data_IF_953415415340
#
_entry.id   IF_953415415340
#
_cell.length_a   1.000
_cell.length_b   1.000
_cell.length_c   1.000
_cell.angle_alpha   90.00
_cell.angle_beta   90.00
_cell.angle_gamma   90.00
#
_symmetry.space_group_name_H-M   'P 1'
#
loop_
_entity.id
_entity.type
_entity.pdbx_description
1 polymer ?
#
# COMPACT_ATOMS: atom_id res chain seq x y z
N UNK A 1 -12.14 11.27 -12.26
CA UNK A 1 -11.26 10.14 -12.41
C UNK A 1 -10.26 9.45 -12.11
N UNK A 2 -10.37 9.08 -11.08
CA UNK A 2 -8.79 8.62 -10.37
C UNK A 2 -7.86 7.87 -10.95
N UNK A 3 -6.69 8.05 -11.38
CA UNK A 3 -5.77 7.53 -11.68
C UNK A 3 -5.48 6.20 -10.99
N UNK A 4 -5.39 4.64 -11.29
CA UNK A 4 -5.11 3.86 -10.65
C UNK A 4 -2.99 3.74 -10.85
N UNK A 5 -2.95 3.65 -9.89
CA UNK A 5 -1.25 3.77 -10.11
C UNK A 5 -0.91 2.35 -9.19
N UNK A 6 -1.58 1.39 -8.09
CA UNK A 6 -1.59 0.21 -8.04
C UNK A 6 -2.37 -0.48 -7.85
N UNK A 7 -2.66 -1.79 -8.62
CA UNK A 7 -3.87 -2.36 -8.56
C UNK A 7 -4.87 -2.69 -7.30
N UNK A 8 -6.03 -2.18 -7.25
CA UNK A 8 -6.86 -3.10 -5.96
C UNK A 8 -6.88 -4.48 -5.73
N UNK A 9 -6.79 -5.16 -4.84
CA UNK A 9 -6.97 -6.46 -4.71
C UNK A 9 -8.70 -6.90 -4.77
N UNK A 10 -9.59 -5.86 -4.71
CA UNK A 10 -10.52 -5.47 -4.79
C UNK A 10 -11.65 -6.13 -6.46
N UNK A 11 -11.03 -5.95 -7.25
CA UNK A 11 -11.92 -6.25 -8.98
C UNK A 11 -11.80 -4.47 -8.94
N UNK A 12 -13.35 -4.07 -9.14
CA UNK A 12 -14.05 -3.13 -9.14
C UNK A 12 -13.76 -2.26 -8.15
N UNK A 13 -13.07 -0.68 -8.14
CA UNK A 13 -13.31 -0.08 -7.28
C UNK A 13 -14.55 0.63 -6.87
N UNK A 14 -15.69 0.53 -7.56
CA UNK A 14 -16.89 1.53 -7.36
C UNK A 14 -17.77 0.17 -6.39
N UNK A 15 -17.33 -1.12 -6.23
CA UNK A 15 -17.54 -2.06 -5.05
C UNK A 15 -16.67 -1.52 -3.29
N UNK A 16 -16.16 -0.74 -3.55
CA UNK A 16 -15.47 0.47 -2.00
C UNK A 16 -16.79 1.22 -1.52
N UNK A 17 -17.62 0.37 -0.72
CA UNK A 17 -19.13 1.13 -0.61
C UNK A 17 -19.14 1.14 1.21
N UNK A 18 -18.24 0.26 1.65
CA UNK A 18 -18.47 0.21 3.11
C UNK A 18 -17.39 0.57 4.10
N UNK A 19 -16.66 1.38 3.87
CA UNK A 19 -15.33 1.70 4.24
C UNK A 19 -14.88 3.46 4.37
N UNK A 20 -16.02 4.04 4.26
CA UNK A 20 -16.43 5.66 4.14
C UNK A 20 -16.03 6.20 5.38
N UNK A 21 -16.01 5.45 6.41
CA UNK A 21 -15.51 6.65 8.30
C UNK A 21 -13.83 6.39 7.84
N UNK A 22 -13.85 5.18 7.83
CA UNK A 22 -12.28 4.01 7.95
C UNK A 22 -11.28 5.42 6.78
N UNK A 23 -12.04 5.46 5.51
CA UNK A 23 -11.41 6.29 4.44
C UNK A 23 -11.14 7.36 5.04
N UNK A 24 -12.15 7.87 5.44
CA UNK A 24 -12.03 9.82 5.57
C UNK A 24 -11.11 9.87 7.34
N UNK A 25 -10.95 8.89 8.04
CA UNK A 25 -10.21 9.06 9.19
C UNK A 25 -8.76 8.74 8.35
N UNK A 26 -8.73 8.21 7.52
CA UNK A 26 -6.89 8.06 7.00
C UNK A 26 -6.87 9.16 6.09
N UNK A 27 -7.61 9.95 5.87
CA UNK A 27 -7.37 10.97 4.37
C UNK A 27 -7.30 12.30 5.65
N UNK A 28 -7.49 12.30 6.78
CA UNK A 28 -7.27 13.18 7.86
C UNK A 28 -6.20 12.89 8.36
N UNK A 29 -5.88 12.09 8.42
CA UNK A 29 -4.11 11.41 9.56
C UNK A 29 -3.37 11.79 8.10
N UNK A 30 -3.69 11.49 7.04
CA UNK A 30 -2.64 11.76 5.96
C UNK A 30 -2.23 13.18 5.85
N UNK A 31 -3.20 14.56 5.64
CA UNK A 31 -3.53 15.84 6.37
C UNK A 31 -2.37 15.98 7.51
N UNK A 32 -2.85 15.51 8.35
CA UNK A 32 -1.41 15.53 9.91
C UNK A 32 -0.30 15.04 9.49
N UNK A 33 0.21 14.20 8.31
CA UNK A 33 1.46 13.42 7.88
C UNK A 33 2.40 14.92 7.91
N UNK A 34 2.12 16.12 6.75
CA UNK A 34 2.06 17.34 6.31
C UNK A 34 3.07 18.31 7.64
N UNK A 35 1.54 18.04 8.42
CA UNK A 35 1.71 19.03 9.82
C UNK A 35 3.00 18.45 10.49
N UNK A 36 3.39 17.20 10.82
CA UNK A 36 4.17 16.73 11.32
C UNK A 36 3.31 16.36 12.70
N UNK A 37 2.63 16.46 12.96
CA UNK A 37 1.41 16.07 14.03
C UNK A 37 0.86 14.12 13.91
N UNK A 38 1.12 14.04 12.92
CA UNK A 38 0.41 12.05 12.78
C UNK A 38 1.73 11.49 13.33
N UNK A 39 0.56 10.58 13.91
CA UNK A 39 1.91 9.22 14.61
C UNK A 39 1.59 8.06 14.23
N UNK A 40 2.48 7.39 13.99
CA UNK A 40 2.28 5.93 13.27
C UNK A 40 1.23 5.12 14.05
N UNK A 41 -0.09 4.68 12.61
CA UNK A 41 -1.05 3.64 13.23
C UNK A 41 -0.94 2.02 12.61
N UNK A 42 -1.79 1.53 13.22
CA UNK A 42 -1.86 0.32 12.65
C UNK A 42 -2.76 -0.27 12.80
N UNK A 43 -3.70 -0.86 11.49
CA UNK A 43 -4.90 -1.16 11.03
C UNK A 43 -4.81 -2.98 11.48
N UNK A 44 -6.01 -3.07 12.76
CA UNK A 44 -6.40 -4.55 13.25
C UNK A 44 -7.31 -4.60 12.87
N UNK A 45 -7.98 -5.70 12.28
CA UNK A 45 -9.24 -6.60 12.23
C UNK A 45 -8.79 -8.07 11.50
N UNK A 46 -10.12 -9.08 11.60
CA UNK A 46 -10.43 -9.96 10.71
C UNK A 46 -10.14 -10.05 9.70
N UNK A 47 -9.87 -11.04 8.90
CA UNK A 47 -9.75 -11.16 7.27
C UNK A 47 -10.84 -11.11 6.27
N UNK A 48 -10.37 -11.10 5.29
CA UNK A 48 -11.46 -10.06 3.93
C UNK A 48 -12.58 -9.29 4.50
N UNK A 49 -12.02 -8.24 5.51
CA UNK A 49 -12.35 -6.89 5.87
C UNK A 49 -11.89 -5.72 5.00
N UNK A 50 -11.57 -6.42 3.47
CA UNK A 50 -11.04 -5.60 2.36
C UNK A 50 -9.87 -4.09 3.23
N UNK A 51 -9.16 -4.40 4.54
CA UNK A 51 -8.13 -3.69 5.05
C UNK A 51 -6.81 -3.46 3.91
N UNK A 52 -6.21 -4.32 3.00
CA UNK A 52 -5.62 -4.11 1.93
C UNK A 52 -6.39 -3.42 1.12
N UNK A 53 -7.59 -3.34 0.89
CA UNK A 53 -8.23 -2.53 -0.69
C UNK A 53 -8.35 -1.24 -0.19
N UNK A 54 -8.62 -1.24 1.13
CA UNK A 54 -8.74 0.20 1.44
C UNK A 54 -7.00 0.85 1.74
N UNK A 55 -5.93 0.29 2.26
CA UNK A 55 -4.53 1.02 2.07
C UNK A 55 -4.30 1.01 0.77
N UNK A 56 -4.34 0.31 -0.44
CA UNK A 56 -4.31 0.21 -1.49
C UNK A 56 -5.21 1.67 -2.29
N UNK A 57 -6.07 1.46 -1.64
CA UNK A 57 -7.31 3.10 -2.55
C UNK A 57 -6.14 4.20 -2.00
N UNK A 58 -5.86 4.24 -0.86
CA UNK A 58 -5.04 5.40 0.00
C UNK A 58 -3.82 5.86 -0.68
N UNK A 59 -2.94 4.59 -1.07
CA UNK A 59 -2.10 4.45 -1.55
C UNK A 59 -2.18 5.28 -3.21
N UNK A 60 -3.40 4.99 -3.87
CA UNK A 60 -3.71 5.88 -4.74
C UNK A 60 -3.99 7.00 -5.06
N UNK A 61 -5.21 7.42 -3.64
CA UNK A 61 -5.41 9.02 -3.59
C UNK A 61 -3.67 9.87 -2.71
N UNK A 62 -3.37 9.04 -2.48
CA UNK A 62 -1.92 10.23 -1.94
C UNK A 62 -1.46 9.98 -2.93
N UNK A 63 -0.97 9.34 -4.03
CA UNK A 63 -0.03 9.69 -5.05
C UNK A 63 -0.51 10.23 -6.42
N UNK A 64 -1.86 10.35 -6.33
CA UNK A 64 -2.86 11.43 -7.18
C UNK A 64 -3.08 12.74 -6.80
N UNK A 65 -3.41 12.86 -5.21
CA UNK A 65 -2.89 14.34 -4.76
C UNK A 65 -1.12 14.74 -4.59
N UNK A 66 -0.34 13.87 -4.81
CA UNK A 66 1.30 14.32 -4.93
C UNK A 66 1.15 15.47 -4.08
N UNK A 67 1.25 16.03 -2.82
CA UNK A 67 0.23 16.88 -2.32
C UNK A 67 1.66 17.11 -1.26
N UNK A 68 2.91 16.90 -1.19
CA UNK A 68 3.95 16.94 -0.08
C UNK A 68 4.29 14.75 0.39
N UNK A 69 3.07 14.40 0.76
CA UNK A 69 3.35 12.73 1.24
C UNK A 69 3.96 12.35 0.28
N UNK A 70 4.54 11.28 0.59
CA UNK A 70 4.87 10.22 -0.15
C UNK A 70 4.40 8.61 0.09
N UNK A 71 3.65 8.26 -0.92
CA UNK A 71 3.05 7.06 -0.13
C UNK A 71 3.87 5.65 -0.44
N UNK A 72 3.94 4.73 0.16
CA UNK A 72 4.68 3.50 -0.42
C UNK A 72 4.46 2.49 0.48
N UNK A 73 3.88 1.80 -0.30
CA UNK A 73 3.10 -0.16 -0.13
C UNK A 73 4.43 -1.02 0.00
N UNK A 74 4.29 -1.77 1.09
CA UNK A 74 5.00 -2.43 1.07
C UNK A 74 4.11 -4.17 1.74
N UNK A 75 4.50 -5.32 0.86
CA UNK A 75 3.66 -6.35 1.06
C UNK A 75 4.78 -7.61 1.67
N UNK A 76 4.89 -7.69 3.15
CA UNK A 76 5.81 -8.72 3.70
C UNK A 76 5.22 -9.72 3.36
N UNK A 77 6.91 -10.83 2.38
CA UNK A 77 6.41 -12.26 2.33
C UNK A 77 6.41 -13.06 3.77
N UNK A 78 5.81 -13.97 3.46
CA UNK A 78 5.00 -14.77 4.55
C UNK A 78 6.19 -16.10 4.58
N UNK A 79 7.12 -16.37 5.79
CA UNK A 79 7.82 -17.26 6.27
C UNK A 79 8.76 -17.01 6.51
N UNK A 80 10.03 -17.98 6.19
CA UNK A 80 11.46 -17.71 6.92
C UNK A 80 11.79 -16.80 5.56
N UNK A 81 12.12 -15.79 5.68
CA UNK A 81 13.04 -14.70 4.61
C UNK A 81 14.54 -14.19 5.10
N UNK A 82 15.49 -14.87 4.31
CA UNK A 82 16.81 -13.74 4.64
C UNK A 82 16.87 -12.64 4.86
N UNK A 83 17.06 -11.90 5.88
CA UNK A 83 16.85 -10.34 6.71
C UNK A 83 17.68 -9.85 4.70
N UNK A 84 18.73 -10.48 4.37
CA UNK A 84 19.56 -9.68 2.74
C UNK A 84 18.54 -9.78 2.16
N UNK A 85 17.90 -10.72 2.22
CA UNK A 85 16.51 -10.49 0.93
C UNK A 85 15.92 -9.78 0.99
N UNK A 86 15.41 -9.77 2.29
CA UNK A 86 14.39 -8.57 2.65
C UNK A 86 14.69 -7.03 2.22
N UNK A 87 16.09 -7.00 2.77
CA UNK A 87 16.54 -5.52 2.99
C UNK A 87 16.44 -5.28 1.12
N UNK A 88 17.32 -5.94 0.34
CA UNK A 88 16.89 -5.83 -0.71
C UNK A 88 15.88 -5.82 -1.59
N UNK A 89 14.72 -6.54 -1.39
CA UNK A 89 13.13 -6.10 -1.86
C UNK A 89 12.75 -5.03 -0.93
N UNK A 90 13.20 -4.99 -0.11
CA UNK A 90 12.52 -3.55 0.59
C UNK A 90 13.27 -1.91 0.25
N UNK A 91 13.80 -2.09 0.10
CA UNK A 91 14.72 -0.89 -0.53
C UNK A 91 14.99 -0.60 -2.51
N UNK A 92 15.07 -1.88 -2.94
CA UNK A 92 14.48 -1.94 -4.26
C UNK A 92 12.97 -1.02 -4.52
N UNK A 93 12.11 -2.18 -3.51
CA UNK A 93 10.56 -1.09 -3.81
C UNK A 93 10.44 0.20 -3.12
N UNK A 94 11.44 0.73 -2.46
CA UNK A 94 11.01 2.10 -1.78
C UNK A 94 11.46 3.06 -3.12
N UNK A 95 12.96 2.75 -3.76
CA UNK A 95 13.00 3.18 -4.18
C UNK A 95 12.43 3.22 -5.83
N UNK A 96 11.91 2.62 -6.02
CA UNK A 96 11.29 2.28 -7.76
C UNK A 96 9.63 3.26 -7.60
N UNK A 97 9.19 2.94 -6.04
CA UNK A 97 7.66 3.97 -5.96
C UNK A 97 8.36 5.34 -5.81
N UNK A 98 9.66 5.84 -5.02
CA UNK A 98 9.55 7.07 -4.83
C UNK A 98 9.90 8.00 -6.39
N UNK A 99 10.65 7.16 -7.38
CA UNK A 99 11.07 7.48 -8.34
C UNK A 99 9.78 7.62 -9.32
N UNK A 100 8.64 6.50 -8.63
CA UNK A 100 7.58 6.59 -9.64
C UNK A 100 7.32 8.12 -9.37
N UNK A 101 6.71 8.45 -7.90
CA UNK A 101 6.10 9.38 -7.88
C UNK A 101 6.73 10.86 -8.06
N UNK A 102 8.14 10.84 -7.75
CA UNK A 102 9.16 11.64 -8.32
C UNK A 102 8.84 12.29 -9.08
N UNK A 103 8.72 11.06 -10.56
CA UNK A 103 9.17 11.55 -12.04
C UNK A 103 7.77 11.01 -12.64
N UNK A 104 6.52 10.51 -11.93
CA UNK A 104 4.95 11.12 -12.33
C UNK A 104 4.71 9.90 -13.13
N UNK A 105 5.57 8.62 -13.47
CA UNK A 105 5.61 7.37 -14.42
C UNK A 105 4.97 6.32 -13.15
N UNK A 106 3.59 6.32 -13.14
CA UNK A 106 3.35 4.84 -13.15
C UNK A 106 3.97 3.40 -13.52
N UNK A 107 4.68 3.18 -14.16
CA UNK A 107 5.23 2.07 -14.70
C UNK A 107 6.14 1.92 -13.51
N UNK A 108 6.57 2.56 -12.91
CA UNK A 108 7.64 1.96 -11.70
C UNK A 108 7.01 1.64 -10.93
N UNK A 109 6.02 2.43 -10.02
CA UNK A 109 5.21 2.03 -9.15
C UNK A 109 4.92 0.33 -9.39
N UNK A 110 4.72 -0.40 -10.69
CA UNK A 110 4.38 -1.48 -10.58
C UNK A 110 5.44 -2.61 -10.19
N UNK A 111 6.52 -2.11 -10.22
CA UNK A 111 8.14 -2.93 -10.49
C UNK A 111 8.10 -3.42 -9.35
N UNK A 112 7.48 -4.60 -9.10
CA UNK A 112 7.67 -5.97 -8.08
C UNK A 112 9.18 -6.34 -8.40
N UNK A 113 9.83 -6.57 -8.20
CA UNK A 113 11.15 -7.41 -9.08
C UNK A 113 11.06 -8.72 -8.43
N UNK A 114 10.41 -9.44 -9.50
CA UNK A 114 10.86 -10.56 -10.39
C UNK A 114 9.63 -11.39 -10.72
N UNK A 115 9.62 -11.83 -11.82
CA UNK A 115 8.32 -12.44 -12.67
C UNK A 115 8.77 -14.03 -12.56
N UNK A 116 10.12 -14.30 -11.47
CA UNK A 116 10.58 -15.70 -11.99
C UNK A 116 10.02 -16.65 -10.85
N UNK A 117 8.79 -16.02 -9.70
CA UNK A 117 8.79 -16.84 -8.68
C UNK A 117 7.43 -16.95 -8.34
N UNK A 118 6.22 -16.53 -9.43
CA UNK A 118 4.79 -16.90 -9.17
C UNK A 118 5.22 -18.38 -8.50
N UNK A 119 4.86 -17.94 -7.11
CA UNK A 119 4.19 -19.47 -6.08
C UNK A 119 3.17 -18.18 -5.55
N UNK A 120 1.45 -18.61 -6.54
CA UNK A 120 0.32 -18.78 -5.86
C UNK A 120 0.43 -19.74 -4.61
N UNK A 121 0.39 -18.23 -3.56
CA UNK A 121 0.16 -19.15 -2.44
C UNK A 121 -0.38 -18.32 -1.48
N UNK A 122 -1.75 -18.31 -1.13
CA UNK A 122 -2.82 -17.95 0.07
C UNK A 122 -1.73 -17.99 1.39
N UNK A 123 -1.78 -17.08 2.14
CA UNK A 123 -2.26 -17.12 3.89
C UNK A 123 -2.12 -16.16 4.58
N UNK A 124 -3.28 -15.68 5.44
CA UNK A 124 -3.38 -14.29 6.24
C UNK A 124 -2.58 -14.82 7.46
N UNK A 125 -1.93 -14.06 8.35
CA UNK A 125 -1.32 -14.69 9.91
C UNK A 125 -2.01 -13.58 10.59
N UNK A 126 -3.37 -13.49 11.88
CA UNK A 126 -3.68 -14.13 12.67
C UNK A 126 -2.43 -13.73 13.56
N UNK A 127 -2.81 -12.38 14.39
CA UNK A 127 -2.52 -11.63 15.51
C UNK A 127 -4.11 -12.54 16.15
N UNK A 128 -4.05 -13.62 16.85
CA UNK A 128 -4.97 -14.04 17.63
C UNK A 128 -4.76 -13.00 19.09
N UNK A 129 -5.53 -11.98 19.28
CA UNK A 129 -5.54 -11.76 20.53
C UNK A 129 -7.02 -12.07 21.18
#
# INVERSE_FOLDING_TARGET
>A
MMRIYLKEKIGNPDMFTGCKKELAFFLKWIEGIKKEISMSTVILSRRKTGKTALLQRLYNLTFEQNDGVIPFYYEVRKGKQWAVEFCRDFYLTFLYQYIAITMRKAEYAIVVCNPARRLFCWVFEYLNV
#
